data_IF_534408664984
#
_entry.id   IF_534408664984
#
_cell.length_a   1.000
_cell.length_b   1.000
_cell.length_c   1.000
_cell.angle_alpha   90.00
_cell.angle_beta   90.00
_cell.angle_gamma   90.00
#
_symmetry.space_group_name_H-M   'P 1'
#
loop_
_entity.id
_entity.type
_entity.pdbx_description
1 polymer ?
#
# COMPACT_ATOMS: atom_id res chain seq x y z
N UNK A 1 4.17 -18.74 -2.18
CA UNK A 1 2.34 -19.74 -1.67
C UNK A 1 2.33 -21.15 -1.46
N UNK A 2 3.47 -21.97 -1.15
CA UNK A 2 2.73 -22.96 -1.24
C UNK A 2 2.94 -23.32 0.39
N UNK A 3 4.29 -22.84 1.10
CA UNK A 3 4.48 -22.88 2.32
C UNK A 3 3.52 -22.30 3.51
N UNK A 4 2.81 -21.19 2.93
CA UNK A 4 1.89 -20.49 3.69
C UNK A 4 0.21 -20.99 3.09
N UNK A 5 0.20 -21.43 2.21
CA UNK A 5 -1.06 -22.71 2.18
C UNK A 5 -1.07 -23.60 3.30
N UNK A 6 0.24 -24.20 3.12
CA UNK A 6 0.44 -25.59 4.52
C UNK A 6 0.31 -25.25 5.17
N UNK A 7 0.84 -24.13 5.52
CA UNK A 7 0.90 -22.98 7.62
C UNK A 7 -0.60 -23.06 7.44
N UNK A 8 -1.40 -22.76 6.91
CA UNK A 8 -2.64 -22.28 7.15
C UNK A 8 -3.84 -23.50 6.85
N UNK A 9 -3.25 -24.48 6.43
CA UNK A 9 -4.09 -25.61 5.89
C UNK A 9 -4.94 -24.96 4.65
N UNK A 10 -4.85 -24.50 3.71
CA UNK A 10 -5.31 -24.01 2.73
C UNK A 10 -5.61 -24.94 1.52
N UNK A 11 -6.38 -26.29 1.70
CA UNK A 11 -6.07 -27.21 0.36
C UNK A 11 -6.52 -26.71 -0.56
N UNK A 12 -5.88 -25.50 -1.41
CA UNK A 12 -6.58 -25.26 -3.09
C UNK A 12 -5.41 -25.67 -3.77
N UNK A 13 -5.27 -25.56 -5.16
CA UNK A 13 -4.44 -25.86 -6.23
C UNK A 13 -3.88 -24.18 -6.06
N UNK A 14 -2.31 -24.06 -6.23
CA UNK A 14 -2.33 -22.75 -6.46
C UNK A 14 -2.63 -21.41 -7.15
N UNK A 15 -3.52 -22.03 -8.33
CA UNK A 15 -3.64 -21.37 -9.51
C UNK A 15 -5.42 -21.30 -9.42
N UNK A 16 -6.33 -21.96 -7.98
CA UNK A 16 -7.57 -21.84 -8.11
C UNK A 16 -8.01 -20.31 -7.02
N UNK A 17 -9.39 -20.08 -7.41
CA UNK A 17 -9.49 -18.72 -6.91
C UNK A 17 -9.46 -18.95 -5.33
N UNK A 18 -9.26 -17.47 -4.62
CA UNK A 18 -8.83 -17.78 -3.25
C UNK A 18 -9.57 -16.44 -2.47
N UNK A 19 -10.45 -16.16 -1.79
CA UNK A 19 -10.83 -15.08 -1.28
C UNK A 19 -10.84 -15.74 0.40
N UNK A 20 -11.14 -14.03 1.17
CA UNK A 20 -11.60 -14.50 2.42
C UNK A 20 -12.86 -15.46 3.08
N UNK A 21 -13.39 -15.84 2.17
CA UNK A 21 -14.71 -17.33 2.29
C UNK A 21 -13.78 -18.59 2.62
N UNK A 22 -12.28 -18.60 2.40
CA UNK A 22 -11.58 -19.73 2.29
C UNK A 22 -11.23 -19.90 3.99
N UNK A 23 -11.25 -18.65 4.39
CA UNK A 23 -10.66 -18.45 5.88
C UNK A 23 -11.79 -18.39 7.25
N UNK A 24 -11.23 -19.26 8.34
CA UNK A 24 -12.24 -19.19 9.67
C UNK A 24 -12.32 -18.12 9.86
N UNK A 25 -11.22 -17.71 10.31
CA UNK A 25 -11.24 -16.32 11.09
C UNK A 25 -10.40 -15.18 10.31
N UNK A 26 -11.34 -14.32 10.54
CA UNK A 26 -11.12 -12.83 9.51
C UNK A 26 -10.76 -11.85 10.35
N UNK A 27 -10.90 -11.78 11.61
CA UNK A 27 -10.23 -10.36 12.18
C UNK A 27 -8.53 -10.47 13.05
N UNK A 28 -8.39 -11.58 12.74
CA UNK A 28 -6.54 -12.00 13.07
C UNK A 28 -6.14 -10.80 11.96
N UNK A 29 -5.18 -10.15 12.87
CA UNK A 29 -4.63 -8.75 12.62
C UNK A 29 -3.04 -8.72 12.86
N UNK A 30 -2.19 -8.09 12.29
CA UNK A 30 -0.75 -7.59 12.35
C UNK A 30 -0.56 -7.06 14.06
N UNK A 31 -0.20 -6.99 14.68
CA UNK A 31 0.86 -7.13 15.77
C UNK A 31 0.29 -5.66 17.01
N UNK A 32 0.24 -4.56 16.05
CA UNK A 32 1.03 -3.36 15.91
C UNK A 32 -0.98 -2.70 15.94
N UNK A 33 -1.62 -3.72 15.11
CA UNK A 33 -3.11 -2.75 14.97
C UNK A 33 -3.94 -3.51 16.25
N UNK A 34 -4.16 -4.32 16.79
CA UNK A 34 -4.45 -5.19 18.48
C UNK A 34 -3.73 -4.36 18.99
N UNK A 35 -2.48 -3.51 19.18
CA UNK A 35 -1.72 -3.14 20.61
C UNK A 35 -1.52 -2.00 20.57
N UNK A 36 -1.40 -1.32 21.53
CA UNK A 36 -1.63 0.20 21.69
C UNK A 36 0.03 0.75 21.61
N UNK A 37 0.60 1.23 20.35
CA UNK A 37 2.43 1.15 19.73
C UNK A 37 3.07 2.25 20.82
N UNK A 38 2.08 3.22 21.31
CA UNK A 38 2.89 3.76 22.37
C UNK A 38 3.31 2.54 23.61
N UNK A 39 2.39 1.54 24.03
CA UNK A 39 2.59 1.07 24.78
C UNK A 39 4.14 -0.47 24.67
N UNK A 40 3.39 -0.72 23.58
CA UNK A 40 4.35 -1.95 23.10
C UNK A 40 5.32 -1.95 22.36
N UNK A 41 5.53 -0.71 21.44
CA UNK A 41 6.71 -0.89 20.65
C UNK A 41 7.60 -0.61 21.69
N UNK A 42 7.82 0.94 23.08
CA UNK A 42 9.17 0.82 23.49
C UNK A 42 9.90 -1.05 23.68
N UNK A 43 9.54 -1.85 24.24
CA UNK A 43 9.40 -2.69 24.80
C UNK A 43 10.36 -3.95 23.92
N UNK A 44 10.45 -3.45 22.51
CA UNK A 44 10.85 -4.46 21.20
C UNK A 44 12.42 -3.91 21.39
N UNK A 45 13.51 -4.69 21.58
CA UNK A 45 14.61 -4.44 21.33
C UNK A 45 15.10 -3.21 20.22
N UNK A 46 14.59 -3.67 19.27
CA UNK A 46 15.21 -2.80 17.98
C UNK A 46 14.22 -1.68 17.94
N UNK A 47 13.63 -1.44 18.85
CA UNK A 47 12.76 -0.11 18.85
C UNK A 47 13.99 1.51 19.39
N UNK A 48 15.03 1.03 20.26
CA UNK A 48 16.01 2.32 20.57
C UNK A 48 16.91 2.30 19.41
N UNK A 49 17.03 1.36 18.29
CA UNK A 49 17.81 1.62 17.51
C UNK A 49 17.45 2.25 16.18
N UNK A 50 15.79 2.59 16.18
CA UNK A 50 15.41 4.02 14.91
C UNK A 50 16.08 5.16 15.30
N UNK A 51 16.00 6.13 14.54
CA UNK A 51 16.55 7.52 15.00
C UNK A 51 14.76 8.15 15.71
N UNK A 52 15.07 9.17 16.54
CA UNK A 52 13.54 9.77 17.67
C UNK A 52 12.96 10.51 17.03
N UNK A 53 12.86 10.51 15.57
CA UNK A 53 11.76 11.19 14.63
C UNK A 53 10.90 9.67 14.10
N UNK A 54 11.95 8.64 13.90
CA UNK A 54 11.01 6.95 13.42
C UNK A 54 10.32 6.33 14.68
N UNK A 55 10.93 7.06 16.14
CA UNK A 55 10.54 6.06 17.11
C UNK A 55 9.17 7.09 17.34
N UNK A 56 9.21 8.50 17.39
CA UNK A 56 7.88 9.30 17.87
C UNK A 56 6.92 8.82 16.41
N UNK A 57 7.01 8.56 15.26
CA UNK A 57 6.24 7.91 14.36
C UNK A 57 5.82 6.26 14.66
N UNK A 58 6.25 5.77 14.74
CA UNK A 58 5.95 4.18 15.48
C UNK A 58 5.00 4.28 16.71
N UNK A 59 4.94 5.17 17.71
CA UNK A 59 4.47 5.43 18.85
C UNK A 59 2.64 6.22 18.37
N UNK A 60 3.00 6.76 17.27
CA UNK A 60 1.61 6.77 16.96
C UNK A 60 0.83 5.93 15.75
N UNK A 61 1.23 4.85 15.34
CA UNK A 61 1.38 3.88 14.48
C UNK A 61 -0.29 3.09 14.52
N UNK A 62 -0.35 3.10 15.81
CA UNK A 62 -1.40 1.95 15.85
C UNK A 62 -2.64 3.33 15.95
N UNK A 63 -2.94 4.45 16.72
CA UNK A 63 -3.67 5.75 16.50
C UNK A 63 -4.19 6.32 15.04
N UNK A 64 -3.20 6.29 13.87
CA UNK A 64 -3.03 6.85 13.13
C UNK A 64 -3.26 5.92 11.60
N UNK A 65 -2.94 4.96 12.00
CA UNK A 65 -2.30 3.89 10.59
C UNK A 65 -1.39 4.48 9.39
N UNK A 66 -0.55 5.50 9.79
CA UNK A 66 0.40 6.01 8.91
C UNK A 66 1.47 6.18 9.79
N UNK A 67 2.93 6.75 8.77
CA UNK A 67 4.11 7.64 9.14
C UNK A 67 4.69 8.05 8.04
N UNK A 68 4.85 9.08 8.16
CA UNK A 68 5.77 10.23 7.62
C UNK A 68 7.20 9.71 7.54
N UNK A 69 7.89 9.60 6.72
CA UNK A 69 9.71 9.89 6.83
C UNK A 69 9.98 11.06 5.82
N UNK A 70 10.35 12.15 6.63
CA UNK A 70 10.76 13.18 5.94
C UNK A 70 12.26 12.76 5.27
N UNK A 71 12.57 13.61 4.10
CA UNK A 71 13.78 13.71 3.49
C UNK A 71 14.64 12.15 3.50
N UNK A 72 13.82 10.99 3.19
CA UNK A 72 14.37 9.91 3.50
C UNK A 72 15.11 8.88 2.10
N UNK A 73 14.83 10.15 1.05
CA UNK A 73 15.75 9.78 -0.21
C UNK A 73 16.17 11.15 -0.07
N UNK A 74 17.61 11.26 -0.40
CA UNK A 74 18.05 12.69 -1.44
C UNK A 74 17.54 12.79 -2.51
N UNK A 75 17.15 14.22 -2.97
CA UNK A 75 16.64 14.72 -3.96
C UNK A 75 17.38 14.09 -5.29
N UNK A 76 18.50 13.63 -5.39
CA UNK A 76 19.15 13.22 -6.65
C UNK A 76 18.66 11.71 -7.01
N UNK A 77 18.39 11.21 -5.45
CA UNK A 77 17.84 9.44 -6.18
C UNK A 77 16.31 9.84 -6.54
N UNK A 78 15.78 11.01 -6.04
CA UNK A 78 14.43 10.94 -6.87
C UNK A 78 14.85 11.91 -8.20
N UNK A 79 15.53 12.48 -8.53
CA UNK A 79 15.77 12.93 -9.96
C UNK A 79 15.82 11.89 -10.35
N UNK A 80 16.98 10.86 -10.29
CA UNK A 80 17.45 9.70 -11.24
C UNK A 80 16.61 8.24 -11.13
N UNK A 81 15.25 8.15 -10.07
CA UNK A 81 14.36 7.80 -10.20
C UNK A 81 13.40 7.99 -11.40
N UNK A 82 13.16 9.83 -11.94
CA UNK A 82 12.22 10.39 -12.69
C UNK A 82 13.01 10.05 -13.74
N UNK A 83 14.53 9.95 -14.04
CA UNK A 83 15.29 10.09 -15.44
C UNK A 83 15.07 8.45 -15.76
N UNK A 84 15.15 7.61 -14.73
CA UNK A 84 15.14 6.32 -15.11
C UNK A 84 13.68 5.60 -15.92
N UNK A 85 12.56 6.19 -15.19
CA UNK A 85 11.40 6.05 -15.72
C UNK A 85 11.21 6.60 -16.96
N UNK A 86 11.78 7.83 -17.08
CA UNK A 86 11.68 8.39 -19.26
C UNK A 86 12.43 7.49 -19.55
N UNK A 87 13.67 7.10 -19.33
CA UNK A 87 14.41 6.39 -20.46
C UNK A 87 13.81 5.04 -20.35
N UNK A 88 13.00 4.41 -19.58
CA UNK A 88 12.19 2.90 -19.89
C UNK A 88 11.08 3.42 -20.57
N UNK A 89 10.32 4.45 -20.45
CA UNK A 89 9.27 5.14 -21.54
C UNK A 89 9.77 5.27 -22.96
N UNK A 90 11.18 5.79 -23.12
CA UNK A 90 11.55 6.59 -24.17
C UNK A 90 11.97 4.95 -25.02
N UNK A 91 12.20 3.93 -24.40
CA UNK A 91 12.37 2.70 -24.71
C UNK A 91 11.36 1.82 -24.96
N UNK A 92 10.49 2.24 -25.07
CA UNK A 92 9.41 1.41 -25.18
C UNK A 92 9.34 -0.37 -23.95
N UNK A 93 10.20 0.18 -22.91
CA UNK A 93 10.01 -0.93 -21.70
C UNK A 93 9.10 -0.84 -20.75
N UNK A 94 8.65 0.73 -20.55
CA UNK A 94 7.36 0.68 -19.95
C UNK A 94 6.15 1.74 -20.76
N UNK A 95 5.19 1.19 -19.99
CA UNK A 95 3.87 2.23 -20.65
C UNK A 95 2.89 2.20 -19.58
N UNK A 96 1.66 3.30 -20.00
CA UNK A 96 0.63 3.44 -19.57
C UNK A 96 0.04 1.95 -19.10
N UNK A 97 -0.95 1.85 -18.31
CA UNK A 97 -2.29 1.08 -18.12
C UNK A 97 -3.31 1.67 -18.59
N UNK A 98 -4.14 1.23 -18.41
CA UNK A 98 -5.74 2.22 -18.65
C UNK A 98 -6.26 2.89 -17.17
N UNK A 99 -5.30 3.13 -16.20
CA UNK A 99 -5.15 3.98 -15.32
C UNK A 99 -4.44 5.25 -15.22
N UNK A 100 -3.37 5.38 -16.14
CA UNK A 100 -2.26 6.10 -16.22
C UNK A 100 -1.20 5.91 -14.94
N UNK A 101 -1.04 4.50 -14.52
CA UNK A 101 -0.53 3.98 -13.87
C UNK A 101 0.76 3.12 -14.65
N UNK A 102 2.33 3.77 -14.42
CA UNK A 102 3.33 2.69 -14.48
C UNK A 102 3.84 1.73 -13.69
N UNK A 103 3.71 0.60 -14.14
CA UNK A 103 3.48 -0.77 -13.26
C UNK A 103 5.02 -1.46 -13.48
N UNK A 104 5.72 -2.13 -12.54
CA UNK A 104 6.94 -2.84 -12.07
C UNK A 104 8.03 -1.89 -12.66
N UNK A 105 7.98 -0.64 -12.35
CA UNK A 105 9.65 0.11 -12.82
C UNK A 105 10.60 -0.66 -12.31
N UNK A 106 10.84 -1.07 -10.71
CA UNK A 106 11.74 -2.22 -10.50
C UNK A 106 12.20 -3.36 -10.84
N UNK A 107 11.30 -3.74 -11.70
CA UNK A 107 11.80 -5.03 -12.80
C UNK A 107 12.56 -5.11 -14.23
N UNK A 108 12.69 -3.62 -14.16
CA UNK A 108 12.95 -2.73 -14.95
C UNK A 108 14.39 -1.75 -14.99
N UNK A 109 14.54 -1.23 -13.93
CA UNK A 109 15.56 -0.72 -13.60
C UNK A 109 15.99 -1.23 -12.06
N UNK A 110 17.44 -1.16 -12.23
CA UNK A 110 18.43 -1.86 -11.00
C UNK A 110 18.61 -0.92 -10.11
N UNK A 111 18.45 0.07 -10.57
CA UNK A 111 18.59 1.42 -9.23
C UNK A 111 17.17 1.34 -8.38
N UNK A 112 16.10 1.60 -9.53
CA UNK A 112 14.96 1.34 -9.01
C UNK A 112 14.54 0.16 -7.88
N UNK A 113 14.61 -0.98 -8.31
CA UNK A 113 15.06 -2.17 -7.29
C UNK A 113 15.90 -1.81 -6.18
N UNK A 114 17.10 -1.04 -6.51
CA UNK A 114 17.67 -0.88 -5.16
C UNK A 114 17.07 -0.06 -3.97
N UNK A 115 16.20 0.71 -4.60
CA UNK A 115 15.02 1.78 -3.73
C UNK A 115 14.20 1.47 -2.69
N UNK A 116 13.48 0.26 -3.71
CA UNK A 116 12.72 -0.66 -2.66
C UNK A 116 13.13 -1.26 -2.12
N UNK A 117 14.92 -1.69 -1.35
CA UNK A 117 15.03 -2.29 -0.48
C UNK A 117 16.07 -1.04 0.39
N UNK A 118 16.12 -0.05 1.00
CA UNK A 118 16.36 0.80 1.33
C UNK A 118 16.52 0.27 2.78
N UNK A 119 17.91 0.43 3.56
CA UNK A 119 17.72 -0.60 4.80
C UNK A 119 16.71 0.42 5.59
N UNK A 120 16.71 1.51 5.82
CA UNK A 120 15.88 2.10 7.13
C UNK A 120 14.54 2.04 6.53
N UNK A 121 14.14 1.92 5.17
CA UNK A 121 12.82 2.02 4.97
C UNK A 121 12.53 0.52 5.07
N UNK A 122 12.94 -0.62 5.00
CA UNK A 122 12.78 -1.70 5.10
C UNK A 122 12.76 -2.29 6.54
N UNK A 123 13.28 -2.28 7.10
CA UNK A 123 13.84 -1.94 8.94
C UNK A 123 12.62 -1.30 9.39
N UNK A 124 12.03 -0.15 9.03
CA UNK A 124 10.64 0.43 9.81
C UNK A 124 9.50 -0.60 9.26
N UNK A 125 9.39 -1.18 8.35
CA UNK A 125 8.24 -1.73 7.75
C UNK A 125 7.84 -3.11 8.59
N UNK A 126 9.48 -3.77 8.75
CA UNK A 126 9.44 -4.96 9.45
C UNK A 126 9.23 -4.85 10.82
N UNK A 127 9.76 -3.49 11.40
CA UNK A 127 9.06 -3.56 12.90
C UNK A 127 7.73 -3.14 13.09
N UNK A 128 7.15 -2.89 12.04
CA UNK A 128 5.80 -2.60 12.04
C UNK A 128 5.02 -3.62 12.03
N UNK A 129 5.66 -4.55 10.74
CA UNK A 129 4.89 -5.69 10.63
C UNK A 129 5.10 -7.04 11.09
N UNK A 130 6.00 -6.86 12.43
CA UNK A 130 7.37 -8.03 12.75
C UNK A 130 6.85 -9.22 11.68
N UNK A 131 7.38 -8.69 11.01
CA UNK A 131 7.89 -9.76 9.94
C UNK A 131 8.55 -9.36 8.53
N UNK A 132 9.63 -10.31 8.02
CA UNK A 132 10.49 -9.83 6.99
C UNK A 132 9.05 -9.35 5.99
N UNK A 133 9.57 -8.12 5.45
CA UNK A 133 9.03 -7.77 4.39
C UNK A 133 9.88 -8.03 2.80
N UNK A 134 8.89 -8.14 1.37
CA UNK A 134 8.91 -8.31 0.17
C UNK A 134 8.29 -7.37 -0.42
N UNK A 135 9.37 -6.87 -1.00
CA UNK A 135 8.92 -5.67 -2.22
C UNK A 135 8.24 -6.47 -3.49
N UNK A 136 7.54 -6.17 -3.69
CA UNK A 136 6.33 -7.07 -4.98
C UNK A 136 5.90 -6.44 -5.68
N UNK A 137 5.75 -5.30 -5.80
CA UNK A 137 5.03 -4.09 -6.71
C UNK A 137 5.32 -2.93 -6.69
N UNK A 138 6.31 -1.96 -7.83
CA UNK A 138 5.71 -0.69 -7.82
C UNK A 138 5.24 -0.21 -8.92
N UNK A 139 4.18 1.06 -8.73
CA UNK A 139 3.81 1.75 -9.44
C UNK A 139 4.57 3.50 -9.25
N UNK A 140 4.87 3.92 -10.58
CA UNK A 140 5.11 5.29 -10.91
C UNK A 140 3.82 6.07 -11.48
N UNK A 141 3.96 7.46 -11.06
CA UNK A 141 2.50 8.56 -11.54
C UNK A 141 3.52 9.42 -11.90
N UNK A 142 3.44 9.92 -13.63
CA UNK A 142 3.86 11.40 -13.50
C UNK A 142 2.69 12.54 -13.23
N UNK A 143 1.27 12.03 -13.27
CA UNK A 143 0.54 13.03 -12.87
C UNK A 143 -0.44 12.67 -11.44
N UNK A 144 -1.01 13.42 -11.17
CA UNK A 144 -2.52 12.84 -10.09
C UNK A 144 -3.17 11.79 -10.56
N UNK A 145 -3.77 10.38 -9.58
CA UNK A 145 -4.50 9.76 -9.64
C UNK A 145 -5.78 10.04 -9.80
N UNK A 146 -6.67 11.05 -9.29
CA UNK A 146 -7.57 11.60 -8.87
C UNK A 146 -8.67 10.01 -8.32
N UNK A 147 -7.99 9.26 -8.25
CA UNK A 147 -8.59 8.08 -7.69
C UNK A 147 -9.58 7.99 -6.58
N UNK A 148 -10.95 7.61 -6.38
CA UNK A 148 -11.25 7.81 -5.39
C UNK A 148 -11.30 7.40 -3.50
N UNK A 149 -11.45 7.49 -2.87
CA UNK A 149 -11.07 6.83 -1.23
C UNK A 149 -11.35 5.27 -1.30
N UNK A 150 -9.84 4.44 -1.07
CA UNK A 150 -9.96 3.24 -0.81
C UNK A 150 -8.83 2.75 0.23
N UNK A 151 -8.90 1.37 0.18
CA UNK A 151 -8.17 1.09 0.97
C UNK A 151 -7.38 0.21 -0.25
N UNK A 152 -5.77 -0.56 0.23
CA UNK A 152 -5.05 -1.24 -0.58
C UNK A 152 -5.71 -2.45 -0.51
N UNK A 153 -5.97 -2.84 0.55
CA UNK A 153 -6.39 -4.44 1.61
C UNK A 153 -7.37 -5.19 0.23
N UNK A 154 -8.23 -4.48 -0.43
CA UNK A 154 -9.16 -5.32 -1.16
C UNK A 154 -8.51 -5.65 -2.20
N UNK A 155 -7.82 -5.17 -2.81
CA UNK A 155 -6.13 -5.55 -4.22
C UNK A 155 -5.44 -6.40 -3.71
N UNK A 156 -4.58 -6.41 -2.43
CA UNK A 156 -3.23 -6.95 -2.18
C UNK A 156 -3.96 -7.30 -0.70
N UNK A 157 -4.69 -8.44 -0.64
CA UNK A 157 -5.59 -8.87 0.19
C UNK A 157 -4.23 -9.91 0.81
N UNK A 158 -4.52 -10.41 2.11
CA UNK A 158 -3.29 -10.94 2.88
C UNK A 158 -4.40 -12.01 4.07
N UNK A 159 -3.97 -13.57 3.99
CA UNK A 159 -4.26 -13.83 5.12
C UNK A 159 -2.68 -13.96 6.12
N UNK A 160 -2.66 -14.45 7.28
CA UNK A 160 -4.12 -13.02 8.07
C UNK A 160 -3.43 -12.03 7.36
N UNK A 161 -5.57 -10.86 7.94
CA UNK A 161 -5.33 -9.83 7.08
C UNK A 161 -4.34 -8.66 8.01
N UNK A 162 -4.16 -7.36 7.28
CA UNK A 162 -3.02 -6.84 7.42
C UNK A 162 -1.42 -6.70 7.43
N UNK A 163 -0.88 -7.72 6.95
CA UNK A 163 0.28 -7.91 6.01
C UNK A 163 0.22 -7.50 5.07
N UNK A 164 0.16 -6.57 4.53
CA UNK A 164 0.69 -5.73 3.55
C UNK A 164 0.55 -3.86 3.84
N UNK A 165 1.83 -3.18 3.41
CA UNK A 165 2.24 -2.44 4.18
C UNK A 165 2.47 -1.55 2.49
N UNK A 166 2.32 -0.15 2.78
CA UNK A 166 3.29 0.82 1.21
C UNK A 166 3.55 1.83 1.72
N UNK A 167 4.75 2.09 1.21
CA UNK A 167 5.53 3.46 0.97
C UNK A 167 5.36 4.39 -0.20
N UNK A 168 4.66 5.54 -0.01
CA UNK A 168 4.88 6.50 -1.24
C UNK A 168 5.59 7.48 -1.29
N UNK A 169 6.85 7.51 -2.49
CA UNK A 169 7.82 8.27 -2.01
C UNK A 169 7.34 9.64 -3.24
N UNK A 170 7.58 10.56 -2.47
CA UNK A 170 7.76 11.89 -3.61
C UNK A 170 8.25 12.50 -4.10
N UNK A 171 8.72 12.23 -5.28
CA UNK A 171 9.53 12.62 -6.10
C UNK A 171 9.71 13.81 -7.07
N UNK A 172 8.55 14.71 -6.39
CA UNK A 172 9.11 16.09 -6.62
C UNK A 172 7.76 16.78 -5.01
N UNK A 173 8.51 18.21 -5.42
CA UNK A 173 7.42 19.01 -4.71
C UNK A 173 5.99 18.91 -4.34
N UNK A 174 5.02 18.45 -3.48
CA UNK A 174 3.69 18.57 -3.81
C UNK A 174 2.68 19.59 -3.21
N UNK A 175 1.80 20.26 -4.25
CA UNK A 175 0.87 21.17 -3.75
C UNK A 175 -0.08 21.13 -3.83
N UNK A 176 -1.19 22.49 -3.57
CA UNK A 176 -3.00 21.91 -3.78
C UNK A 176 -3.17 21.63 -5.10
N UNK A 177 -2.40 22.50 -5.79
CA UNK A 177 -3.08 22.27 -7.27
C UNK A 177 -2.14 21.40 -7.97
N UNK A 178 -1.44 20.04 -7.29
CA UNK A 178 -1.17 19.14 -8.93
C UNK A 178 -1.91 17.59 -8.35
N UNK A 179 -2.96 17.58 -7.47
CA UNK A 179 -3.89 16.33 -7.09
C UNK A 179 -2.79 16.06 -5.92
N UNK A 180 -2.73 16.23 -4.95
CA UNK A 180 -1.80 15.86 -3.51
C UNK A 180 -2.61 14.26 -3.30
N UNK A 181 -1.89 13.17 -2.64
CA UNK A 181 -2.38 12.36 -2.24
C UNK A 181 -3.25 12.52 -0.61
N UNK A 182 -4.54 12.29 -0.43
CA UNK A 182 -5.41 12.47 1.05
C UNK A 182 -5.39 10.98 1.31
N UNK A 183 -5.42 10.91 2.39
CA UNK A 183 -5.58 10.18 3.54
C UNK A 183 -6.64 10.34 4.80
N UNK A 184 -7.14 9.52 5.37
CA UNK A 184 -7.80 9.44 6.45
C UNK A 184 -7.19 9.06 7.61
N UNK A 185 -6.45 9.98 8.86
CA UNK A 185 -5.87 9.09 9.52
C UNK A 185 -6.34 8.65 10.62
N UNK A 186 -6.65 7.46 11.30
CA UNK A 186 -7.25 6.23 12.00
C UNK A 186 -8.55 5.38 10.99
N UNK A 187 -8.85 5.73 10.10
CA UNK A 187 -9.29 4.51 8.99
C UNK A 187 -8.85 3.65 9.15
N UNK A 188 -7.83 2.73 9.05
CA UNK A 188 -7.17 1.81 9.17
C UNK A 188 -8.12 0.88 9.92
N UNK A 189 -8.80 1.35 11.55
CA UNK A 189 -9.51 0.75 12.14
C UNK A 189 -10.56 0.41 11.93
N UNK A 190 -11.15 0.87 10.51
CA UNK A 190 -12.59 0.39 10.10
C UNK A 190 -12.28 -0.99 9.61
N UNK A 191 -13.30 -1.92 9.86
CA UNK A 191 -13.59 -2.82 9.18
C UNK A 191 -13.19 -3.38 8.04
N UNK A 192 -12.05 -4.49 7.31
CA UNK A 192 -11.66 -5.09 6.83
C UNK A 192 -13.09 -5.33 5.84
N UNK A 193 -13.01 -4.50 4.45
CA UNK A 193 -13.95 -5.14 3.45
C UNK A 193 -13.55 -5.79 2.66
N UNK A 194 -14.02 -6.82 2.94
CA UNK A 194 -14.41 -8.32 2.14
C UNK A 194 -15.05 -8.52 0.79
N UNK A 195 -14.81 -9.65 0.54
CA UNK A 195 -15.50 -10.03 -1.05
C UNK A 195 -17.21 -10.68 -0.45
N UNK A 196 -17.40 -11.25 0.58
CA UNK A 196 -19.01 -10.53 0.90
C UNK A 196 -19.50 -9.32 1.31
N UNK A 197 -19.14 -8.62 1.66
CA UNK A 197 -19.84 -6.91 2.02
C UNK A 197 -19.86 -6.49 0.32
N UNK A 198 -19.53 -6.64 -0.59
CA UNK A 198 -19.52 -6.17 -2.17
C UNK A 198 -20.13 -6.95 -2.91
N UNK A 199 -19.87 -8.47 -2.76
CA UNK A 199 -19.76 -9.26 -4.10
C UNK A 199 -21.64 -9.73 -4.01
N UNK A 200 -22.14 -9.27 -4.86
CA UNK A 200 -23.53 -10.32 -4.98
C UNK A 200 -23.87 -11.53 -5.83
N UNK A 201 -22.89 -12.28 -5.22
CA UNK A 201 -22.67 -13.34 -6.06
C UNK A 201 -22.31 -13.98 -7.50
N UNK A 202 -21.25 -13.09 -8.01
CA UNK A 202 -20.42 -13.09 -8.98
C UNK A 202 -19.46 -13.91 -8.87
N UNK A 203 -19.11 -14.60 -10.03
CA UNK A 203 -18.15 -15.53 -9.83
C UNK A 203 -16.68 -14.71 -10.39
N UNK A 204 -15.62 -15.18 -9.86
CA UNK A 204 -14.28 -15.03 -10.32
C UNK A 204 -14.54 -14.85 -11.93
N UNK A 205 -14.94 -15.22 -12.82
CA UNK A 205 -15.05 -15.03 -14.27
C UNK A 205 -16.09 -13.88 -14.31
N UNK A 206 -16.72 -13.48 -13.92
CA UNK A 206 -17.98 -12.68 -13.74
C UNK A 206 -17.75 -11.12 -13.37
N UNK A 207 -16.63 -11.33 -12.42
CA UNK A 207 -16.30 -10.02 -11.43
C UNK A 207 -15.60 -8.74 -12.57
N UNK A 208 -16.63 -7.55 -12.86
CA UNK A 208 -16.59 -6.81 -13.30
C UNK A 208 -16.51 -5.38 -13.00
N UNK A 209 -16.36 -3.88 -13.27
CA UNK A 209 -16.13 -2.83 -12.84
C UNK A 209 -16.84 -2.84 -11.83
N UNK A 210 -18.49 -3.06 -12.16
CA UNK A 210 -19.55 -3.05 -10.90
C UNK A 210 -19.07 -3.42 -9.58
N UNK A 211 -18.73 -4.79 -9.40
CA UNK A 211 -17.72 -4.65 -7.91
C UNK A 211 -16.87 -3.93 -7.27
N UNK A 212 -15.87 -3.45 -8.09
CA UNK A 212 -15.14 -1.98 -7.62
C UNK A 212 -15.74 -0.74 -7.71
N UNK A 213 -17.10 -0.31 -8.05
CA UNK A 213 -17.76 0.80 -8.27
C UNK A 213 -19.08 0.72 -6.74
N UNK A 214 -19.34 -0.67 -6.97
CA UNK A 214 -19.74 -0.95 -4.83
C UNK A 214 -19.22 -0.99 -4.20
N UNK A 215 -17.83 -1.25 -4.37
CA UNK A 215 -17.06 -1.27 -3.22
C UNK A 215 -16.51 0.25 -2.54
N UNK A 216 -15.99 1.17 -3.80
CA UNK A 216 -16.18 2.47 -3.90
C UNK A 216 -17.35 3.27 -3.04
N UNK A 217 -18.30 3.17 -3.39
CA UNK A 217 -19.71 3.62 -2.48
C UNK A 217 -19.95 3.42 -0.81
N UNK A 218 -19.21 1.75 -1.15
CA UNK A 218 -19.09 1.49 0.42
C UNK A 218 -18.25 2.21 1.14
N UNK A 219 -16.88 2.19 0.84
CA UNK A 219 -15.90 2.77 1.46
C UNK A 219 -16.19 4.17 2.16
N UNK A 220 -17.05 5.36 0.55
CA UNK A 220 -17.65 6.34 0.92
C UNK A 220 -19.06 6.52 2.12
N UNK A 221 -19.91 5.64 1.91
CA UNK A 221 -20.62 5.14 3.22
C UNK A 221 -19.82 5.40 4.69
N UNK A 222 -18.98 4.04 4.88
CA UNK A 222 -18.89 4.22 6.27
C UNK A 222 -17.58 5.27 6.78
N UNK A 223 -16.85 6.37 5.20
CA UNK A 223 -16.47 7.60 6.02
C UNK A 223 -17.53 8.87 6.51
N UNK A 224 -18.82 8.89 5.53
CA UNK A 224 -19.83 9.45 5.99
C UNK A 224 -20.29 8.91 7.63
N UNK A 225 -20.10 7.64 7.69
CA UNK A 225 -21.05 7.08 9.22
C UNK A 225 -19.45 7.43 9.92
N UNK A 226 -18.84 7.94 10.00
CA UNK A 226 -17.17 7.70 10.79
C UNK A 226 -16.42 9.27 10.43
N UNK A 227 -16.81 9.74 11.23
CA UNK A 227 -16.07 11.44 11.21
C UNK A 227 -14.64 11.66 11.30
N UNK A 228 -13.42 10.95 9.93
CA UNK A 228 -12.48 11.06 9.72
C UNK A 228 -11.93 12.40 9.38
N UNK A 229 -10.58 13.06 9.70
CA UNK A 229 -10.37 14.18 9.19
C UNK A 229 -9.98 13.81 7.92
N UNK A 230 -10.27 14.47 6.59
CA UNK A 230 -9.58 14.08 5.27
C UNK A 230 -8.25 15.26 5.63
N UNK A 231 -7.11 14.66 5.56
CA UNK A 231 -5.78 15.48 5.08
C UNK A 231 -5.08 14.84 4.13
N UNK A 232 -4.66 16.15 3.58
CA UNK A 232 -3.87 16.10 1.68
C UNK A 232 -2.30 16.19 2.30
N UNK A 233 -1.39 15.25 1.12
CA UNK A 233 0.06 15.22 2.10
C UNK A 233 0.61 16.30 0.63
N UNK A 234 1.03 17.23 1.35
CA UNK A 234 1.80 18.29 1.16
C UNK A 234 3.52 17.52 1.11
N UNK A 235 3.73 16.63 0.65
CA UNK A 235 4.90 16.03 0.59
C UNK A 235 6.32 17.47 -0.01
N UNK A 236 7.36 17.28 0.98
CA UNK A 236 8.57 18.00 0.02
C UNK A 236 9.18 16.39 -0.95
N UNK A 237 9.94 16.79 -1.92
CA UNK A 237 10.95 16.20 -2.70
C UNK A 237 11.70 14.93 -1.94
N UNK A 238 11.33 13.48 -1.66
CA UNK A 238 12.23 12.61 -0.90
C UNK A 238 11.64 12.28 0.00
N UNK A 239 10.24 13.03 0.88
CA UNK A 239 9.48 12.41 1.95
C UNK A 239 8.95 11.11 1.04
N UNK A 240 8.66 9.95 2.23
CA UNK A 240 7.87 9.13 2.09
C UNK A 240 6.84 8.74 3.37
N UNK A 241 5.57 8.32 2.38
CA UNK A 241 4.25 8.56 3.49
C UNK A 241 4.35 6.48 3.10
N UNK A 242 4.53 6.11 4.63
CA UNK A 242 4.02 4.80 4.79
C UNK A 242 2.63 4.86 5.38
N UNK A 243 1.75 3.77 4.92
CA UNK A 243 0.85 3.41 5.36
C UNK A 243 0.38 2.00 5.33
N UNK A 244 -1.06 2.20 6.57
CA UNK A 244 -1.41 0.52 6.79
C UNK A 244 -2.21 0.10 5.61
N UNK A 245 -2.33 -1.36 5.32
CA UNK A 245 -3.09 -1.61 4.25
C UNK A 245 -4.87 -1.44 4.17
N UNK A 246 -5.01 -0.89 5.47
CA UNK A 246 -6.70 -0.29 5.36
C UNK A 246 -6.82 0.77 5.53
N UNK A 247 -5.95 1.63 5.32
CA UNK A 247 -6.18 2.72 5.84
C UNK A 247 -6.60 3.48 4.42
N UNK A 248 -7.90 4.19 4.70
CA UNK A 248 -8.18 4.64 3.43
C UNK A 248 -7.51 5.90 3.26
N UNK A 249 -7.46 6.05 1.89
CA UNK A 249 -6.76 7.43 0.94
C UNK A 249 -7.08 7.63 -0.86
N UNK A 250 -6.40 8.43 -1.34
CA UNK A 250 -6.73 8.32 -2.33
C UNK A 250 -6.02 9.45 -3.02
N UNK A 251 -6.42 9.98 -4.69
CA UNK A 251 -6.02 11.12 -5.38
C UNK A 251 -7.00 12.77 -5.43
N UNK A 252 -6.29 13.58 -4.67
CA UNK A 252 -7.14 14.97 -4.46
C UNK A 252 -7.43 15.01 -6.59
N UNK A 253 -8.10 15.82 -6.76
CA UNK A 253 -8.72 16.49 -7.93
C UNK A 253 -6.99 17.38 -8.55
N UNK A 254 -6.76 17.06 -9.95
CA UNK A 254 -5.81 18.33 -10.47
C UNK A 254 -6.10 19.66 -10.71
N UNK A 255 -6.07 20.36 -9.91
CA UNK A 255 -6.15 22.08 -10.25
C UNK A 255 -5.69 22.63 -11.19
N UNK A 256 -4.68 22.22 -11.42
CA UNK A 256 -3.63 22.94 -12.46
C UNK A 256 -3.17 21.44 -13.39
N UNK A 257 -3.89 21.66 -14.47
CA UNK A 257 -3.37 20.22 -15.47
C UNK A 257 -1.90 20.12 -16.31
N UNK A 258 -1.74 21.71 -16.18
CA UNK A 258 0.20 21.95 -16.49
C UNK A 258 1.03 21.15 -15.54
N UNK A 259 0.75 20.88 -14.51
CA UNK A 259 1.55 20.54 -13.35
C UNK A 259 1.29 18.86 -13.39
N UNK A 260 2.84 18.52 -12.37
CA UNK A 260 3.61 16.97 -12.85
C UNK A 260 2.53 16.76 -11.75
N UNK A 261 2.91 15.21 -11.24
CA UNK A 261 2.90 14.75 -9.61
C UNK A 261 3.80 13.58 -9.62
N UNK A 262 5.18 13.62 -9.86
CA UNK A 262 5.73 12.06 -10.11
C UNK A 262 5.83 11.54 -8.63
N UNK A 263 5.80 10.56 -8.54
CA UNK A 263 5.55 10.02 -7.41
C UNK A 263 5.61 7.97 -7.71
N UNK A 264 6.28 7.21 -6.36
CA UNK A 264 6.53 5.98 -6.58
C UNK A 264 5.97 5.78 -5.13
N UNK A 265 5.05 4.53 -5.65
CA UNK A 265 4.08 3.88 -4.60
C UNK A 265 5.06 2.42 -4.60
N UNK A 266 5.88 1.88 -3.37
CA UNK A 266 6.21 0.72 -3.26
C UNK A 266 5.32 -0.16 -2.86
N UNK A 267 4.91 -1.26 -2.52
CA UNK A 267 4.16 -2.27 -1.94
C UNK A 267 4.86 -3.64 -1.74
N UNK A 268 4.31 -3.68 -0.51
CA UNK A 268 5.39 -4.52 0.39
C UNK A 268 4.19 -5.59 0.56
N UNK A 269 4.72 -7.63 0.75
CA UNK A 269 3.81 -8.14 2.09
C UNK A 269 4.83 -8.36 2.61
N UNK A 270 4.52 -9.02 4.03
CA UNK A 270 4.92 -9.77 4.88
C UNK A 270 4.98 -11.22 4.01
N UNK A 271 6.42 -11.64 4.63
CA UNK A 271 6.42 -13.11 4.36
C UNK A 271 5.52 -14.13 5.16
N UNK A 272 5.36 -15.42 4.64
CA UNK A 272 4.58 -16.26 5.58
C UNK A 272 3.49 -16.17 5.48
N UNK A 273 2.71 -15.19 4.87
CA UNK A 273 1.27 -15.63 4.48
C UNK A 273 0.33 -15.52 3.26
N UNK A 274 -1.24 -15.97 3.40
CA UNK A 274 -1.21 -16.21 2.13
C UNK A 274 -1.30 -14.81 1.42
N UNK A 275 -1.88 -14.89 -0.06
CA UNK A 275 -2.04 -13.26 -0.70
C UNK A 275 -2.34 -13.49 -1.42
N UNK A 276 -3.57 -12.77 -2.35
CA UNK A 276 -4.65 -12.80 -3.07
C UNK A 276 -5.48 -11.15 -3.24
N UNK A 277 -6.38 -11.34 -4.26
CA UNK A 277 -7.25 -10.02 -4.61
C UNK A 277 -8.47 -10.31 -4.24
N UNK A 278 -8.88 -9.88 -3.65
CA UNK A 278 -10.41 -9.93 -3.02
C UNK A 278 -11.29 -9.81 -4.22
N UNK A 279 -10.99 -8.23 -4.75
CA UNK A 279 -12.31 -8.07 -5.86
C UNK A 279 -12.35 -9.70 -6.89
N UNK A 280 -11.12 -9.95 -7.27
CA UNK A 280 -11.20 -11.00 -8.36
C UNK A 280 -10.93 -12.18 -8.13
N UNK A 281 -10.78 -12.50 -6.58
CA UNK A 281 -10.40 -13.59 -6.09
C UNK A 281 -9.07 -14.53 -7.09
N UNK A 282 -8.01 -13.73 -7.27
CA UNK A 282 -7.13 -14.20 -7.95
C UNK A 282 -5.97 -14.26 -7.45
N UNK A 283 -5.12 -15.19 -6.81
CA UNK A 283 -4.17 -15.40 -6.22
C UNK A 283 -2.72 -14.80 -5.94
N UNK A 284 -2.06 -13.88 -5.43
CA UNK A 284 -1.16 -13.42 -5.88
C UNK A 284 -0.24 -14.22 -5.87
N UNK A 285 0.55 -14.37 -6.97
CA UNK A 285 1.70 -14.99 -8.18
C UNK A 285 3.16 -14.39 -7.72
N UNK A 286 3.63 -14.09 -6.70
CA UNK A 286 4.91 -13.31 -6.13
C UNK A 286 5.99 -14.37 -6.78
N UNK A 287 6.56 -13.82 -8.26
CA UNK A 287 7.42 -13.99 -8.49
C UNK A 287 9.00 -13.23 -7.53
N UNK A 288 9.80 -14.05 -6.90
CA UNK A 288 10.78 -13.87 -5.98
C UNK A 288 11.46 -12.71 -7.19
N UNK A 289 12.08 -11.37 -7.00
CA UNK A 289 12.61 -10.63 -7.78
C UNK A 289 14.18 -10.64 -7.21
#
# INVERSE_FOLDING_TARGET
NRAAYRKYALNKPLIASVSSKDFPDKESQAWLDIANSRQVAPLKPAFTGFPGSVQHQILSWSDNGYMILEELFPKEDCDKISEEIDALLRKGKLSFNNSNKLMFASRKSGFIKSITRHALLKSVLEFILDKEVVPFQTINFLKGSEQRAHSDSVHMTTYPLGYLIAAWVALEDMTAENGPLFYYPGSHKLPFLLNEDFNRGETALTLGKKNYDDYEDLVESLLQQNPFEKKAFHAKKGDVLIWHANLVHGGSPILNPGLTRKSMVIHYYATDVIKYHEITERPSLIRHV
#
